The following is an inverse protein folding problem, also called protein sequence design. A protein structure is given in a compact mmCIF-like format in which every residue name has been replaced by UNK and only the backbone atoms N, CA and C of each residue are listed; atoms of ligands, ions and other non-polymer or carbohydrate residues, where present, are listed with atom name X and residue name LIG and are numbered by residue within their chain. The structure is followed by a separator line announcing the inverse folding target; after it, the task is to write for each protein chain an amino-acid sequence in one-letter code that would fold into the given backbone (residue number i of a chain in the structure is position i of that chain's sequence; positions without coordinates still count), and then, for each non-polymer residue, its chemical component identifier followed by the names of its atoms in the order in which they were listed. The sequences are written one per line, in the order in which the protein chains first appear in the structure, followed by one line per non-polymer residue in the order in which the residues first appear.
data_IF_493238400140
#
_entry.id   IF_493238400140
#
_cell.length_a   1.000
_cell.length_b   1.000
_cell.length_c   1.000
_cell.angle_alpha   90.00
_cell.angle_beta   90.00
_cell.angle_gamma   90.00
#
_symmetry.space_group_name_H-M   'P 1'
#
loop_
_entity.id
_entity.type
_entity.pdbx_description
1 polymer ?
#
# COMPACT_ATOMS: atom_id res chain seq x y z
N UNK A 1 20.34 16.72 12.27
CA UNK A 1 19.41 15.26 11.70
C UNK A 1 18.56 15.20 10.50
N UNK A 2 19.42 14.22 10.05
CA UNK A 2 18.98 13.79 8.68
C UNK A 2 18.03 12.15 9.04
N UNK A 3 17.18 12.82 8.18
CA UNK A 3 16.13 11.38 7.92
C UNK A 3 16.60 10.38 6.70
N UNK A 4 16.97 9.28 6.88
CA UNK A 4 16.82 8.63 5.88
C UNK A 4 16.11 8.44 4.80
N UNK A 5 15.32 9.11 3.92
CA UNK A 5 14.29 9.08 2.93
C UNK A 5 14.46 8.11 2.04
N UNK A 6 15.83 7.66 1.72
CA UNK A 6 15.97 6.91 0.76
C UNK A 6 15.22 5.06 1.50
N UNK A 7 15.25 4.81 2.59
CA UNK A 7 15.13 3.64 3.25
C UNK A 7 13.58 4.11 3.36
N UNK A 8 12.65 4.92 3.61
CA UNK A 8 11.75 5.12 3.31
C UNK A 8 11.05 4.90 1.99
N UNK A 9 11.66 5.62 1.11
CA UNK A 9 11.44 5.23 -0.34
C UNK A 9 11.37 4.02 -0.85
N UNK A 10 12.32 3.43 -0.38
CA UNK A 10 12.34 1.54 -0.86
C UNK A 10 11.08 1.02 0.06
N UNK A 11 10.68 0.88 1.21
CA UNK A 11 9.29 0.77 1.98
C UNK A 11 8.36 0.79 1.12
N UNK A 12 8.99 2.20 0.78
CA UNK A 12 7.33 2.21 -0.14
C UNK A 12 7.04 1.60 -1.48
N UNK A 13 8.11 2.03 -2.19
CA UNK A 13 8.03 0.75 -3.35
C UNK A 13 7.65 -0.47 -3.09
N UNK A 14 8.57 -1.19 -1.94
CA UNK A 14 7.50 -2.79 -1.70
C UNK A 14 6.23 -3.10 -1.24
N UNK A 15 5.93 -1.97 -0.57
CA UNK A 15 4.31 -2.00 -0.16
C UNK A 15 3.71 -1.91 -1.69
N UNK A 16 3.94 -1.14 -2.34
CA UNK A 16 3.18 -0.93 -3.76
C UNK A 16 3.63 -1.92 -4.46
N UNK A 17 4.71 -2.97 -4.43
CA UNK A 17 5.01 -4.28 -5.36
C UNK A 17 3.80 -5.33 -4.33
N UNK A 18 3.92 -5.32 -3.24
CA UNK A 18 2.83 -6.67 -2.68
C UNK A 18 1.60 -5.75 -2.35
N UNK A 19 0.89 -4.94 -2.69
CA UNK A 19 0.05 -4.33 -3.12
C UNK A 19 -0.81 -4.76 -3.90
N UNK A 20 -0.10 -4.24 -5.47
CA UNK A 20 -0.23 -5.43 -6.59
C UNK A 20 -0.36 -6.43 -6.59
N UNK A 21 0.60 -7.46 -6.47
CA UNK A 21 0.41 -9.13 -6.11
C UNK A 21 -0.71 -9.71 -5.45
N UNK A 22 -1.25 -8.67 -3.97
CA UNK A 22 -2.24 -8.65 -3.33
C UNK A 22 -3.34 -8.87 -4.22
N UNK A 23 -3.62 -7.82 -4.70
CA UNK A 23 -4.78 -7.60 -6.02
C UNK A 23 -4.67 -8.40 -7.12
N UNK A 24 -3.61 -8.65 -7.65
CA UNK A 24 -3.57 -9.77 -8.70
C UNK A 24 -3.82 -11.47 -8.31
N UNK A 25 -3.92 -11.46 -7.38
CA UNK A 25 -4.11 -13.12 -6.35
C UNK A 25 -5.87 -13.04 -6.25
N UNK A 26 -6.20 -11.70 -5.78
CA UNK A 26 -7.66 -12.02 -5.20
C UNK A 26 -8.32 -12.41 -6.61
N UNK A 27 -7.23 -10.99 -7.70
CA UNK A 27 -8.16 -11.00 -9.11
C UNK A 27 -8.45 -12.31 -9.88
N UNK A 28 -7.02 -13.45 -9.73
CA UNK A 28 -6.83 -14.19 -10.84
C UNK A 28 -8.07 -15.81 -9.75
N UNK A 29 -8.04 -15.48 -8.35
CA UNK A 29 -9.15 -16.35 -7.76
C UNK A 29 -10.26 -15.92 -7.85
N UNK A 30 -10.72 -14.80 -8.32
CA UNK A 30 -11.90 -14.50 -8.90
C UNK A 30 -12.46 -15.19 -10.03
N UNK A 31 -11.31 -14.50 -11.03
CA UNK A 31 -11.63 -15.21 -12.85
C UNK A 31 -11.57 -16.71 -13.08
N UNK A 32 -10.80 -17.41 -11.93
CA UNK A 32 -10.74 -19.17 -12.08
C UNK A 32 -12.07 -19.32 -11.56
N UNK A 33 -12.30 -18.78 -9.62
CA UNK A 33 -13.49 -19.51 -9.83
C UNK A 33 -15.07 -18.75 -10.63
N UNK A 34 -14.62 -18.11 -11.01
CA UNK A 34 -16.09 -17.98 -12.47
C UNK A 34 -16.13 -18.22 -13.40
N UNK A 35 -14.41 -19.20 -14.20
CA UNK A 35 -14.45 -20.14 -14.88
C UNK A 35 -14.97 -21.53 -14.49
N UNK A 36 -14.82 -21.86 -13.36
CA UNK A 36 -15.54 -22.62 -13.18
C UNK A 36 -16.91 -22.88 -13.01
N UNK A 37 -17.86 -22.06 -12.52
CA UNK A 37 -19.25 -21.76 -12.22
C UNK A 37 -19.24 -22.15 -11.04
N UNK A 38 -20.42 -22.97 -10.79
CA UNK A 38 -21.21 -23.45 -9.87
C UNK A 38 -21.04 -24.73 -9.81
N UNK A 39 -19.85 -25.58 -9.60
CA UNK A 39 -19.37 -26.98 -9.67
C UNK A 39 -20.26 -28.21 -9.04
N UNK A 40 -20.51 -27.57 -8.18
CA UNK A 40 -21.47 -28.07 -6.75
C UNK A 40 -23.70 -27.98 -7.36
N UNK A 41 -23.95 -29.29 -7.30
CA UNK A 41 -24.73 -29.16 -8.06
C UNK A 41 -26.11 -29.26 -6.75
N UNK A 42 -27.19 -29.19 -7.61
CA UNK A 42 -28.38 -28.84 -6.29
C UNK A 42 -28.71 -30.06 -5.38
N UNK A 43 -28.00 -31.46 -5.72
CA UNK A 43 -28.32 -31.91 -4.17
C UNK A 43 -27.67 -31.61 -3.15
N UNK A 44 -27.63 -33.15 -2.40
CA UNK A 44 -27.66 -31.98 -0.50
C UNK A 44 -26.12 -31.86 -0.41
N UNK A 45 -25.41 -32.53 -1.11
CA UNK A 45 -24.23 -32.39 -0.87
C UNK A 45 -23.62 -31.47 -1.19
N UNK A 46 -23.68 -30.88 -2.88
CA UNK A 46 -23.33 -29.33 -3.36
C UNK A 46 -23.79 -28.38 -2.92
N UNK A 47 -24.91 -28.29 -1.73
CA UNK A 47 -25.49 -27.47 -0.84
C UNK A 47 -25.08 -27.56 -0.12
N UNK A 48 -24.57 -28.45 1.10
CA UNK A 48 -23.59 -27.97 1.88
C UNK A 48 -22.41 -27.58 1.54
N UNK A 49 -21.53 -27.95 0.55
CA UNK A 49 -20.55 -27.70 0.29
C UNK A 49 -20.31 -25.50 -0.49
N UNK A 50 -21.57 -25.58 -0.79
CA UNK A 50 -21.97 -24.03 -1.40
C UNK A 50 -21.93 -23.16 0.12
N UNK A 51 -22.82 -23.57 0.81
CA UNK A 51 -22.74 -23.01 2.14
C UNK A 51 -21.21 -22.54 3.05
N UNK A 52 -20.67 -23.88 2.82
CA UNK A 52 -19.24 -23.58 3.16
C UNK A 52 -18.17 -22.76 2.56
N UNK A 53 -18.48 -23.07 1.02
CA UNK A 53 -17.27 -22.07 0.12
C UNK A 53 -17.79 -20.68 0.14
N UNK A 54 -18.78 -20.44 0.09
CA UNK A 54 -19.27 -19.03 -0.37
C UNK A 54 -18.66 -17.80 0.14
N UNK A 55 -19.05 -18.13 1.54
CA UNK A 55 -18.79 -16.73 2.66
C UNK A 55 -17.33 -16.66 2.56
N UNK A 56 -16.28 -17.75 2.62
CA UNK A 56 -15.07 -17.63 3.21
C UNK A 56 -14.48 -17.16 1.10
N UNK A 57 -14.97 -17.47 0.11
CA UNK A 57 -14.72 -17.36 -1.04
C UNK A 57 -14.66 -15.92 -1.49
N UNK A 58 -15.83 -15.39 -0.85
CA UNK A 58 -16.19 -14.02 -0.83
C UNK A 58 -15.24 -13.02 0.14
N UNK A 59 -14.79 -13.47 1.26
CA UNK A 59 -14.12 -12.79 2.50
C UNK A 59 -13.08 -12.64 1.15
N UNK A 60 -12.21 -13.94 1.12
CA UNK A 60 -10.82 -14.13 0.73
C UNK A 60 -10.68 -13.02 -0.55
N UNK A 61 -11.35 -12.66 -1.67
CA UNK A 61 -11.76 -11.90 -2.56
C UNK A 61 -11.73 -10.33 -1.78
N UNK A 62 -12.34 -9.96 -1.00
CA UNK A 62 -12.43 -8.41 0.06
C UNK A 62 -11.27 -8.52 0.68
N UNK A 63 -10.55 -9.71 1.37
CA UNK A 63 -9.36 -9.66 1.82
C UNK A 63 -8.11 -8.75 1.13
N UNK A 64 -8.27 -9.58 -0.64
CA UNK A 64 -7.09 -9.26 -1.28
C UNK A 64 -7.18 -7.81 -2.01
N UNK A 65 -8.32 -7.62 -2.30
CA UNK A 65 -8.34 -5.96 -2.80
C UNK A 65 -8.80 -4.95 -1.72
N UNK A 66 -9.35 -5.52 -0.49
CA UNK A 66 -9.19 -4.11 0.61
C UNK A 66 -7.58 -4.42 1.21
N UNK A 67 -6.78 -5.33 1.45
CA UNK A 67 -5.77 -5.56 1.91
C UNK A 67 -4.64 -4.44 0.73
N UNK A 68 -4.95 -4.51 -0.37
CA UNK A 68 -3.69 -4.27 -1.49
C UNK A 68 -4.07 -2.71 -1.37
N UNK A 69 -5.19 -1.88 -1.07
CA UNK A 69 -6.18 -1.05 -1.16
C UNK A 69 -5.14 -0.12 0.18
N UNK A 70 -5.22 -0.82 1.34
CA UNK A 70 -4.48 -0.45 2.50
C UNK A 70 -3.40 -0.14 2.70
N UNK A 71 -2.61 -0.92 1.52
CA UNK A 71 -1.06 -0.92 1.33
C UNK A 71 -0.49 0.12 0.40
N UNK A 72 -0.92 0.00 -0.88
CA UNK A 72 -0.90 1.49 -1.80
C UNK A 72 -1.31 2.69 -0.62
N UNK A 73 -2.17 2.66 -0.05
CA UNK A 73 -2.95 4.05 0.65
C UNK A 73 -1.42 4.42 1.71
N UNK A 74 -0.99 3.50 2.32
CA UNK A 74 0.41 3.21 3.15
C UNK A 74 1.53 3.60 2.33
N UNK A 75 1.71 3.04 1.10
CA UNK A 75 3.09 3.42 0.15
C UNK A 75 2.79 4.88 -0.06
N UNK A 76 1.48 5.64 -0.37
CA UNK A 76 1.51 6.82 -0.44
C UNK A 76 1.64 7.60 0.06
N UNK A 77 1.56 7.32 1.85
CA UNK A 77 1.52 8.25 2.89
C UNK A 77 3.44 8.27 2.86
N UNK A 78 3.90 7.01 2.56
CA UNK A 78 5.00 7.19 3.35
C UNK A 78 5.81 7.79 1.96
N UNK A 79 5.44 7.77 0.79
CA UNK A 79 5.79 9.27 -0.39
C UNK A 79 5.88 10.96 0.21
N UNK A 80 4.19 10.24 0.90
CA UNK A 80 4.01 12.15 1.08
C UNK A 80 5.15 12.41 2.48
N UNK A 81 5.35 11.81 3.41
CA UNK A 81 6.38 11.85 4.03
C UNK A 81 7.65 12.21 3.49
N UNK A 82 8.50 11.34 2.89
CA UNK A 82 9.50 11.53 2.03
C UNK A 82 9.54 12.64 1.90
N UNK A 83 8.69 13.41 1.09
CA UNK A 83 8.82 14.50 0.13
C UNK A 83 8.40 15.56 1.22
N UNK A 84 8.02 15.82 2.57
CA UNK A 84 7.80 16.55 3.25
C UNK A 84 9.08 16.64 4.20
N UNK A 85 9.65 15.52 4.30
CA UNK A 85 11.17 15.45 5.02
C UNK A 85 11.97 16.61 4.51
N UNK A 86 11.52 16.14 2.89
CA UNK A 86 13.02 16.89 2.07
C UNK A 86 12.87 18.22 1.91
N UNK A 87 11.62 18.62 1.53
CA UNK A 87 11.14 20.33 1.90
C UNK A 87 11.63 20.89 3.16
N UNK A 88 11.77 19.93 4.56
CA UNK A 88 11.64 20.82 5.46
C UNK A 88 13.69 20.80 6.01
N UNK A 89 14.14 20.09 5.19
CA UNK A 89 15.88 19.99 4.79
C UNK A 89 16.20 21.32 4.34
N UNK A 90 15.39 21.23 2.91
CA UNK A 90 15.78 22.40 1.88
C UNK A 90 15.80 23.50 2.61
N UNK A 91 14.39 23.29 2.94
CA UNK A 91 14.22 24.97 4.14
C UNK A 91 15.43 25.18 5.24
N UNK A 92 15.70 24.14 6.38
CA UNK A 92 16.79 24.35 6.99
C UNK A 92 18.24 24.86 6.59
N UNK A 93 18.64 24.07 4.91
CA UNK A 93 20.00 24.68 4.59
C UNK A 93 19.58 26.16 4.09
N UNK A 94 18.18 26.59 3.57
CA UNK A 94 17.96 28.35 3.17
C UNK A 94 18.31 29.17 4.49
N UNK A 95 17.81 28.76 5.37
CA UNK A 95 17.94 29.18 6.72
C UNK A 95 19.10 29.25 7.56
N UNK A 96 19.82 28.09 7.36
CA UNK A 96 21.00 28.22 8.03
C UNK A 96 22.49 29.32 6.94
N UNK A 97 21.72 29.19 5.54
CA UNK A 97 22.43 30.13 4.60
C UNK A 97 22.25 31.53 5.34
N UNK A 98 21.26 32.01 5.23
CA UNK A 98 20.69 33.17 5.28
C UNK A 98 21.68 33.59 6.70
N UNK A 99 21.49 32.87 7.92
CA UNK A 99 21.86 33.07 9.03
C UNK A 99 23.56 33.34 9.07
N UNK A 100 24.02 32.61 8.06
CA UNK A 100 25.22 32.72 8.12
C UNK A 100 26.38 34.04 7.22
N UNK A 101 25.24 34.54 5.78
CA UNK A 101 25.48 35.92 5.19
C UNK A 101 25.10 36.68 5.77
N UNK A 102 23.78 36.46 6.67
CA UNK A 102 24.06 38.42 8.16
C UNK A 102 25.35 38.17 8.57
N UNK A 103 26.83 39.05 8.54
CA UNK A 103 27.53 39.27 9.07
C UNK A 103 27.09 40.10 10.60
N UNK A 104 26.97 39.88 11.70
CA UNK A 104 27.17 41.00 12.97
C UNK A 104 28.40 42.12 12.60
N UNK A 105 27.75 42.65 11.63
CA UNK A 105 28.17 44.20 11.73
C UNK A 105 27.16 44.80 13.18
N UNK A 106 27.72 44.83 14.06
CA UNK A 106 28.63 45.86 14.74
C UNK A 106 28.14 46.69 15.57
N UNK A 107 28.44 46.31 17.00
CA UNK A 107 28.37 47.58 17.75
C UNK A 107 29.17 48.93 17.77
#
# INVERSE_FOLDING_TARGET
MHVDTDKIHLAAEALGELAWTLKQAAHTLDERSQALGQPWGDDKNGKSFAGEYLQPHSDALKAGTDGGAALDDAAGQLNDLVAALNAIEAQAVITGQQVTIEPTDGA
#
